data_IF_435656272027
#
_entry.id   IF_435656272027
#
_cell.length_a   1.000
_cell.length_b   1.000
_cell.length_c   1.000
_cell.angle_alpha   90.00
_cell.angle_beta   90.00
_cell.angle_gamma   90.00
#
_symmetry.space_group_name_H-M   'P 1'
#
loop_
_entity.id
_entity.type
_entity.pdbx_description
1 polymer ?
#
# COMPACT_ATOMS: atom_id res chain seq x y z
N UNK A 1 -12.18 14.98 -5.85
CA UNK A 1 -12.71 15.85 -4.99
C UNK A 1 -14.23 15.26 -4.83
N UNK A 2 -15.42 16.12 -5.40
CA UNK A 2 -16.45 15.61 -5.48
C UNK A 2 -17.30 14.53 -5.02
N UNK A 3 -16.68 13.28 -5.78
CA UNK A 3 -16.92 11.58 -5.35
C UNK A 3 -16.32 11.72 -4.41
N UNK A 4 -15.39 11.90 -3.36
CA UNK A 4 -15.12 11.20 -2.68
C UNK A 4 -15.67 11.98 -1.62
N UNK A 5 -16.00 12.90 -1.33
CA UNK A 5 -16.54 14.22 -0.39
C UNK A 5 -18.29 12.98 -0.95
N UNK A 6 -19.11 12.91 -1.83
CA UNK A 6 -20.39 12.09 -2.27
C UNK A 6 -19.94 10.58 -1.21
N UNK A 7 -18.69 9.70 -1.49
CA UNK A 7 -18.60 8.71 -1.25
C UNK A 7 -18.31 8.82 0.51
N UNK A 8 -17.49 9.62 0.87
CA UNK A 8 -17.19 9.54 2.56
C UNK A 8 -18.24 10.37 3.46
N UNK A 9 -19.28 11.63 3.20
CA UNK A 9 -20.05 12.39 3.76
C UNK A 9 -19.48 13.31 4.41
N UNK A 10 -17.63 13.10 4.02
CA UNK A 10 -17.23 14.60 4.63
C UNK A 10 -17.09 15.82 4.10
N UNK A 11 -17.07 16.86 4.17
CA UNK A 11 -16.54 17.94 4.32
C UNK A 11 -15.62 18.20 3.42
N UNK A 12 -15.34 19.18 2.29
CA UNK A 12 -14.35 19.66 1.52
C UNK A 12 -12.67 19.57 2.30
N UNK A 13 -12.92 20.35 3.69
CA UNK A 13 -11.96 20.62 4.21
C UNK A 13 -11.29 19.37 4.54
N UNK A 14 -11.92 18.73 5.24
CA UNK A 14 -11.48 17.28 5.39
C UNK A 14 -10.96 16.51 4.38
N UNK A 15 -11.66 16.20 3.54
CA UNK A 15 -11.26 16.10 2.04
C UNK A 15 -9.77 15.93 1.93
N UNK A 16 -9.56 17.66 1.72
CA UNK A 16 -8.49 18.73 1.19
C UNK A 16 -7.34 18.03 2.41
N UNK A 17 -7.47 18.07 3.41
CA UNK A 17 -6.48 17.82 4.36
C UNK A 17 -5.66 15.93 3.66
N UNK A 18 -6.79 15.23 3.63
CA UNK A 18 -6.17 13.98 3.49
C UNK A 18 -5.54 13.92 1.90
N UNK A 19 -6.35 14.79 0.99
CA UNK A 19 -5.39 14.97 -0.09
C UNK A 19 -4.11 15.89 -0.26
N UNK A 20 -3.88 16.44 0.64
CA UNK A 20 -2.70 17.32 1.20
C UNK A 20 -1.66 16.51 1.32
N UNK A 21 -2.00 15.41 2.21
CA UNK A 21 -1.16 14.17 2.70
C UNK A 21 -0.45 13.33 1.35
N UNK A 22 -1.17 13.22 0.43
CA UNK A 22 -0.65 12.42 -0.80
C UNK A 22 -0.32 13.27 -1.96
N UNK A 23 -0.48 14.98 -1.91
CA UNK A 23 -0.25 15.59 -2.73
C UNK A 23 2.10 15.93 -2.42
N UNK A 24 2.04 15.72 -0.88
CA UNK A 24 3.36 15.55 -0.35
C UNK A 24 3.83 14.71 -1.11
N UNK A 25 3.51 13.46 -0.53
CA UNK A 25 3.98 12.07 -0.84
C UNK A 25 4.31 12.11 -2.29
N UNK A 26 3.74 12.74 -3.33
CA UNK A 26 3.74 12.61 -4.78
C UNK A 26 4.37 13.57 -5.43
N UNK A 27 5.08 14.74 -4.12
CA UNK A 27 5.78 15.90 -4.52
C UNK A 27 7.24 15.32 -4.32
N UNK A 28 7.28 14.28 -3.50
CA UNK A 28 8.68 13.77 -2.74
C UNK A 28 8.79 12.53 -3.41
N UNK A 29 8.00 12.10 -4.30
CA UNK A 29 8.32 10.72 -4.61
C UNK A 29 8.32 10.96 -6.04
N UNK A 30 8.45 9.80 -7.14
CA UNK A 30 8.06 9.59 -8.47
C UNK A 30 6.89 9.06 -8.41
N UNK A 31 5.98 9.37 -7.90
CA UNK A 31 5.01 8.20 -7.48
C UNK A 31 3.55 9.43 -8.19
N UNK A 32 2.66 9.24 -8.99
CA UNK A 32 2.06 10.57 -9.81
C UNK A 32 0.60 10.62 -8.73
N UNK A 33 0.50 12.05 -8.03
CA UNK A 33 -0.57 12.73 -7.45
C UNK A 33 -2.41 12.32 -8.28
N UNK A 34 -2.32 12.19 -9.28
CA UNK A 34 -3.38 11.56 -10.42
C UNK A 34 -4.02 10.74 -9.89
N UNK A 35 -2.68 9.15 -10.20
CA UNK A 35 -3.17 7.78 -10.26
C UNK A 35 -3.60 7.38 -8.36
N UNK A 36 -3.16 8.09 -7.14
CA UNK A 36 -3.24 8.01 -6.26
C UNK A 36 -4.58 8.62 -6.06
N UNK A 37 -4.89 9.98 -6.20
CA UNK A 37 -6.35 10.45 -6.33
C UNK A 37 -7.73 9.59 -6.98
N UNK A 38 -7.25 9.26 -8.10
CA UNK A 38 -8.18 8.46 -8.96
C UNK A 38 -8.69 6.79 -8.19
N UNK A 39 -7.45 6.63 -7.73
CA UNK A 39 -7.51 4.96 -6.57
C UNK A 39 -8.31 5.61 -5.43
N UNK A 40 -7.90 7.07 -4.55
CA UNK A 40 -8.59 7.15 -3.38
C UNK A 40 -10.25 7.22 -3.98
N UNK A 41 -10.86 7.56 -5.09
CA UNK A 41 -12.28 8.32 -5.26
C UNK A 41 -13.02 6.74 -5.56
N UNK A 42 -11.92 5.66 -6.52
CA UNK A 42 -12.49 4.46 -6.58
C UNK A 42 -12.63 3.60 -5.39
N UNK A 43 -11.96 3.54 -4.60
CA UNK A 43 -11.76 2.56 -3.17
C UNK A 43 -13.11 3.21 -2.57
N UNK A 44 -12.92 4.48 -2.29
CA UNK A 44 -14.02 5.20 -1.07
C UNK A 44 -15.04 4.73 -1.93
N UNK A 45 -15.63 4.90 -3.37
CA UNK A 45 -16.73 4.64 -3.80
C UNK A 45 -17.44 3.13 -3.26
N UNK A 46 -16.26 2.19 -3.87
CA UNK A 46 -16.44 0.75 -2.91
C UNK A 46 -16.58 0.86 -1.59
N UNK A 47 -16.81 1.54 -1.01
CA UNK A 47 -16.65 1.37 0.52
C UNK A 47 -15.74 1.44 1.74
N UNK A 48 -14.71 1.78 1.14
CA UNK A 48 -13.74 1.67 1.99
C UNK A 48 -13.91 2.96 2.91
N UNK A 49 -12.75 3.13 4.03
CA UNK A 49 -12.47 3.96 4.66
C UNK A 49 -11.68 4.72 4.10
N UNK A 50 -11.73 6.17 3.83
CA UNK A 50 -10.66 7.13 3.66
C UNK A 50 -9.20 6.73 5.00
N UNK A 51 -9.27 6.39 6.03
CA UNK A 51 -8.58 6.67 7.21
C UNK A 51 -7.94 5.32 6.79
N UNK A 52 -8.11 4.42 6.21
CA UNK A 52 -7.33 2.97 6.23
C UNK A 52 -6.58 3.31 4.44
N UNK A 53 -7.34 4.05 3.62
CA UNK A 53 -7.02 4.02 2.57
C UNK A 53 -6.43 5.00 1.75
N UNK A 54 -6.07 5.83 2.66
CA UNK A 54 -4.05 6.90 2.72
C UNK A 54 -3.31 5.89 2.88
N UNK A 55 -3.22 5.46 3.75
CA UNK A 55 -2.07 4.53 4.56
C UNK A 55 -2.24 3.05 3.40
N UNK A 56 -2.99 2.66 2.74
CA UNK A 56 -2.99 1.99 1.46
C UNK A 56 -2.20 2.47 0.35
N UNK A 57 -2.54 2.93 -0.01
CA UNK A 57 -2.20 3.90 -1.16
C UNK A 57 -0.91 4.29 -1.51
N UNK A 58 -0.36 5.11 -0.05
CA UNK A 58 0.79 4.92 -0.04
C UNK A 58 1.96 3.63 0.53
N UNK A 59 1.04 2.78 1.27
CA UNK A 59 2.01 1.27 1.13
C UNK A 59 1.76 0.82 -0.01
N UNK A 60 1.40 0.93 -0.92
CA UNK A 60 1.43 0.57 -2.49
C UNK A 60 2.63 0.91 -3.46
N UNK A 61 2.88 2.11 -2.80
CA UNK A 61 3.80 2.87 -3.36
C UNK A 61 4.83 2.83 -3.26
N UNK A 62 5.23 2.89 -1.82
CA UNK A 62 5.97 2.08 -1.17
C UNK A 62 6.86 0.56 -1.32
N UNK A 63 5.66 -0.17 -1.70
CA UNK A 63 5.93 -1.62 -1.80
C UNK A 63 6.32 -1.58 -3.25
N UNK A 64 6.39 -0.82 -4.14
CA UNK A 64 6.48 -0.65 -5.58
C UNK A 64 7.98 -0.10 -5.36
N UNK A 65 8.56 0.50 -4.64
CA UNK A 65 9.85 1.59 -4.25
C UNK A 65 10.53 0.63 -3.81
N UNK A 66 10.24 -0.38 -3.18
CA UNK A 66 11.20 -1.66 -1.99
C UNK A 66 11.23 -2.59 -3.26
N UNK A 67 10.75 -3.20 -3.97
CA UNK A 67 10.61 -3.53 -5.38
C UNK A 67 11.70 -3.32 -6.56
N UNK A 68 12.14 -1.79 -6.14
CA UNK A 68 13.15 -1.10 -7.17
C UNK A 68 12.51 -0.60 -8.44
N UNK A 69 11.06 -0.42 -8.29
CA UNK A 69 9.96 -0.22 -9.56
C UNK A 69 9.33 1.27 -9.65
N UNK A 70 9.37 1.88 -10.63
CA UNK A 70 9.11 3.40 -10.77
C UNK A 70 7.38 3.47 -11.10
N UNK A 71 7.32 4.56 -11.44
CA UNK A 71 5.77 5.33 -11.90
C UNK A 71 5.09 4.36 -12.83
N UNK A 72 5.62 3.70 -13.43
CA UNK A 72 4.70 2.89 -14.54
C UNK A 72 4.12 1.51 -13.94
N UNK A 73 5.11 0.88 -12.98
CA UNK A 73 5.00 -0.57 -12.31
C UNK A 73 3.67 -0.07 -11.21
N UNK A 74 3.93 1.23 -10.62
CA UNK A 74 2.58 1.33 -9.39
C UNK A 74 1.86 1.77 -9.77
N UNK A 75 1.18 2.46 -11.38
CA UNK A 75 0.20 2.58 -11.87
C UNK A 75 -0.90 0.85 -12.63
N UNK A 76 0.29 0.33 -12.96
CA UNK A 76 -0.02 -0.83 -12.77
C UNK A 76 -0.47 -1.93 -11.35
N UNK A 77 0.48 -1.41 -10.14
CA UNK A 77 0.15 -2.31 -9.04
C UNK A 77 -1.54 -1.32 -8.59
N UNK A 78 -1.50 -0.36 -8.70
CA UNK A 78 -2.60 0.49 -8.02
C UNK A 78 -3.84 -0.10 -8.78
N UNK A 79 -3.65 0.18 -10.08
CA UNK A 79 -4.76 -0.14 -10.70
C UNK A 79 -5.39 -1.87 -10.27
N UNK A 80 -3.95 -2.75 -10.46
CA UNK A 80 -5.48 -4.10 -10.44
C UNK A 80 -5.26 -4.57 -8.89
N UNK A 81 -4.59 -3.71 -7.97
CA UNK A 81 -4.91 -3.47 -6.45
C UNK A 81 -6.46 -3.39 -5.99
N UNK A 82 -6.90 -2.10 -6.95
CA UNK A 82 -8.12 -1.60 -6.82
C UNK A 82 -9.35 -2.54 -7.25
N UNK A 83 -8.74 -3.14 -8.42
CA UNK A 83 -9.63 -4.29 -8.87
C UNK A 83 -10.07 -5.70 -7.50
N UNK A 84 -9.07 -6.03 -7.21
CA UNK A 84 -9.26 -6.38 -6.24
C UNK A 84 -9.84 -6.24 -5.03
N UNK A 85 -9.72 -5.05 -4.25
CA UNK A 85 -10.34 -4.15 -3.44
C UNK A 85 -11.57 -4.40 -3.46
N UNK A 86 -12.00 -3.97 -5.21
CA UNK A 86 -13.72 -4.02 -5.10
C UNK A 86 -14.51 -5.34 -5.27
N UNK A 87 -13.51 -6.41 -5.73
CA UNK A 87 -14.26 -8.04 -5.77
C UNK A 87 -13.96 -8.43 -4.36
N UNK A 88 -13.63 -7.56 -3.07
CA UNK A 88 -13.36 -8.52 -1.59
C UNK A 88 -12.41 -8.90 -1.53
N UNK A 89 -11.48 -9.57 -2.54
CA UNK A 89 -10.15 -10.02 -1.79
C UNK A 89 -9.42 -10.18 -2.76
N UNK A 90 -7.65 -9.98 -3.00
CA UNK A 90 -6.92 -10.39 -4.03
C UNK A 90 -6.97 -11.31 -4.71
N UNK A 91 -7.02 -11.14 -5.50
CA UNK A 91 -7.16 -12.26 -7.12
C UNK A 91 -6.54 -12.32 -7.66
N UNK A 92 -6.56 -13.64 -8.04
CA UNK A 92 -4.86 -14.47 -8.74
C UNK A 92 -4.47 -13.68 -10.25
N UNK A 93 -5.50 -13.24 -10.75
CA UNK A 93 -5.40 -12.75 -12.34
C UNK A 93 -5.07 -11.05 -12.06
N UNK A 94 -5.13 -10.44 -10.91
CA UNK A 94 -4.40 -9.26 -10.63
C UNK A 94 -3.08 -9.54 -9.61
N UNK A 95 -3.16 -10.49 -8.85
CA UNK A 95 -1.54 -10.98 -8.19
C UNK A 95 -0.65 -11.06 -9.18
N UNK A 96 -0.97 -11.74 -10.57
CA UNK A 96 -0.43 -12.03 -11.54
C UNK A 96 0.52 -11.06 -12.45
N UNK A 97 -0.36 -10.46 -12.15
CA UNK A 97 0.06 -8.75 -12.76
C UNK A 97 1.01 -8.31 -12.47
N UNK A 98 0.68 -7.93 -10.65
CA UNK A 98 1.83 -7.25 -9.59
C UNK A 98 3.18 -8.01 -10.31
N UNK A 99 3.08 -9.44 -10.16
CA UNK A 99 3.96 -10.19 -10.27
C UNK A 99 5.40 -10.23 -11.70
N UNK A 100 3.88 -10.41 -12.89
CA UNK A 100 4.96 -9.64 -14.05
C UNK A 100 5.43 -8.07 -14.12
N UNK A 101 5.10 -7.42 -13.50
CA UNK A 101 5.41 -6.13 -12.76
C UNK A 101 6.90 -6.25 -11.71
N UNK A 102 7.25 -7.14 -11.76
CA UNK A 102 8.09 -7.20 -10.67
C UNK A 102 8.08 -6.50 -8.87
N UNK A 103 6.74 -6.43 -8.56
CA UNK A 103 5.93 -5.88 -7.73
C UNK A 103 6.10 -6.74 -6.29
N UNK A 104 5.88 -7.86 -6.65
CA UNK A 104 5.77 -9.04 -5.82
C UNK A 104 6.79 -9.31 -4.98
N UNK A 105 7.16 -8.68 -4.42
CA UNK A 105 8.31 -9.21 -3.34
C UNK A 105 8.74 -10.35 -2.68
N UNK A 106 9.55 -10.57 -2.37
CA UNK A 106 9.13 -11.33 -0.97
C UNK A 106 8.28 -11.38 0.21
N UNK A 107 8.97 -9.75 0.87
CA UNK A 107 8.34 -8.93 1.43
C UNK A 107 6.74 -8.73 1.38
N UNK A 108 6.95 -8.42 0.55
CA UNK A 108 5.46 -8.00 0.41
C UNK A 108 4.69 -8.99 0.55
N UNK A 109 4.87 -10.45 0.00
CA UNK A 109 4.48 -11.60 0.01
C UNK A 109 4.18 -11.79 1.71
N UNK A 110 4.94 -11.97 2.52
CA UNK A 110 5.39 -12.30 3.40
C UNK A 110 4.49 -11.17 4.91
N UNK A 111 4.38 -9.71 3.96
CA UNK A 111 4.04 -9.03 5.07
C UNK A 111 2.21 -9.44 5.00
N UNK A 112 1.75 -10.06 3.51
CA UNK A 112 0.19 -10.25 3.63
C UNK A 112 -0.46 -11.61 4.18
N UNK A 113 0.50 -12.31 4.28
CA UNK A 113 0.50 -13.74 5.03
C UNK A 113 0.51 -13.76 6.45
N UNK A 114 1.60 -12.63 6.71
CA UNK A 114 1.60 -12.37 8.65
C UNK A 114 0.18 -11.73 8.84
N UNK A 115 -0.28 -11.18 8.14
CA UNK A 115 -1.13 -9.57 8.20
C UNK A 115 -2.74 -10.82 8.31
N UNK A 116 -2.53 -11.31 7.52
CA UNK A 116 -3.52 -12.24 7.53
C UNK A 116 -3.50 -13.07 8.74
N UNK A 117 -2.75 -14.07 9.09
CA UNK A 117 -2.54 -14.59 10.38
C UNK A 117 -2.90 -13.87 11.55
N UNK A 118 -2.16 -12.67 11.55
CA UNK A 118 -3.05 -11.79 13.01
C UNK A 118 -4.09 -11.06 13.20
N UNK A 119 -4.68 -11.63 11.59
CA UNK A 119 -6.46 -11.05 11.86
C UNK A 119 -6.97 -12.20 12.28
N UNK A 120 -6.39 -13.54 12.46
CA UNK A 120 -7.09 -14.90 12.02
C UNK A 120 -7.79 -15.42 11.01
N UNK A 121 -7.37 -14.68 9.67
CA UNK A 121 -8.20 -15.03 8.25
C UNK A 121 -7.40 -16.70 8.00
N UNK A 122 -6.63 -16.64 8.34
CA UNK A 122 -5.79 -18.41 8.20
C UNK A 122 -5.05 -18.79 9.58
N UNK A 123 -4.60 -19.74 9.82
CA UNK A 123 -4.26 -20.35 10.78
C UNK A 123 -2.38 -20.18 10.57
N UNK A 124 -1.96 -20.29 11.51
CA UNK A 124 -0.47 -19.98 11.55
C UNK A 124 0.66 -21.26 10.29
N UNK A 125 1.11 -20.65 9.80
CA UNK A 125 1.85 -21.83 8.55
C UNK A 125 1.32 -21.95 7.79
N UNK A 126 -0.49 -22.29 7.39
CA UNK A 126 -1.07 -22.78 6.19
C UNK A 126 -0.65 -22.20 5.17
N UNK A 127 -0.40 -20.65 4.93
CA UNK A 127 -0.27 -20.18 3.54
C UNK A 127 1.34 -19.97 4.20
N UNK A 128 2.01 -19.77 3.15
CA UNK A 128 3.65 -19.86 2.79
C UNK A 128 4.14 -19.29 1.65
N UNK A 129 5.50 -18.87 1.40
CA UNK A 129 5.96 -18.15 0.00
C UNK A 129 5.68 -19.48 -1.31
N UNK A 130 5.39 -20.68 -1.23
CA UNK A 130 5.48 -21.63 -1.75
C UNK A 130 4.28 -21.49 -3.17
N UNK A 131 3.15 -21.64 -1.71
CA UNK A 131 1.60 -21.82 -2.12
C UNK A 131 0.66 -20.60 -1.53
N UNK A 132 1.59 -19.16 -1.81
CA UNK A 132 0.82 -18.08 -1.79
C UNK A 132 -0.12 -17.96 -3.34
N UNK A 133 0.48 -17.86 -3.80
CA UNK A 133 -0.57 -17.72 -5.69
C UNK A 133 -1.68 -18.68 -5.07
N UNK A 134 -1.30 -20.20 -5.15
CA UNK A 134 -2.06 -21.40 -5.57
C UNK A 134 -3.42 -20.90 -4.39
N UNK A 135 -3.51 -20.60 -3.25
CA UNK A 135 -4.23 -20.07 -1.96
C UNK A 135 -5.06 -18.81 -2.05
N UNK A 136 -4.80 -18.12 -3.35
CA UNK A 136 -5.84 -16.68 -2.86
C UNK A 136 -6.92 -16.98 -3.45
N UNK A 137 -7.34 -17.79 -4.50
CA UNK A 137 -8.62 -18.30 -4.29
C UNK A 137 -9.57 -19.17 -3.12
N UNK A 138 -8.79 -19.51 -2.01
CA UNK A 138 -9.40 -19.35 -0.92
C UNK A 138 -9.89 -18.05 -0.07
N UNK A 139 -9.88 -16.99 -0.79
CA UNK A 139 -10.34 -15.31 -0.16
C UNK A 139 -9.78 -15.14 0.96
N UNK A 140 -8.42 -15.51 1.48
CA UNK A 140 -7.56 -15.10 2.88
C UNK A 140 -7.31 -13.69 2.50
N UNK A 141 -6.69 -13.01 1.55
CA UNK A 141 -6.30 -11.60 1.57
C UNK A 141 -7.55 -10.96 1.45
N UNK A 142 -8.62 -10.63 1.86
CA UNK A 142 -9.74 -9.84 1.35
C UNK A 142 -9.42 -8.45 1.86
N UNK A 143 -10.25 -7.43 1.84
CA UNK A 143 -10.17 -5.86 2.02
C UNK A 143 -9.23 -5.42 3.20
N UNK A 144 -9.71 -6.29 4.27
CA UNK A 144 -9.02 -6.14 5.72
C UNK A 144 -7.46 -6.20 5.72
N UNK A 145 -7.24 -7.74 4.89
CA UNK A 145 -5.51 -7.73 4.58
C UNK A 145 -5.13 -7.03 4.00
N UNK A 146 -5.52 -6.31 3.21
CA UNK A 146 -4.91 -5.42 1.86
C UNK A 146 -4.65 -4.17 2.32
N UNK A 147 -5.74 -3.44 3.31
CA UNK A 147 -5.50 -2.25 4.41
C UNK A 147 -4.48 -2.74 5.09
N UNK A 148 -4.05 -3.34 5.60
CA UNK A 148 -3.80 -3.26 6.81
C UNK A 148 -2.24 -3.96 6.37
N UNK A 149 -2.43 -4.70 5.52
CA UNK A 149 -0.44 -5.06 4.80
C UNK A 149 -0.16 -3.74 4.44
N UNK A 150 -0.93 -3.72 3.46
CA UNK A 150 -0.01 -2.24 2.72
C UNK A 150 0.21 -0.86 3.44
N UNK A 151 -0.79 -1.17 4.89
CA UNK A 151 -0.83 -0.10 6.01
C UNK A 151 1.05 -0.06 6.69
N UNK A 152 1.63 -0.94 6.71
CA UNK A 152 2.50 -1.59 7.48
C UNK A 152 3.60 -1.06 6.20
N UNK A 153 3.24 -1.32 5.27
CA UNK A 153 4.36 -0.59 4.47
C UNK A 153 4.45 1.36 4.10
N UNK A 154 3.35 1.43 4.67
CA UNK A 154 2.62 3.24 4.63
C UNK A 154 4.12 3.63 6.00
N UNK A 155 4.51 2.86 6.60
CA UNK A 155 5.09 3.41 8.12
C UNK A 155 7.06 3.41 7.62
N UNK A 156 6.99 2.90 6.29
CA UNK A 156 8.48 3.88 5.65
C UNK A 156 7.93 5.09 5.07
N UNK A 157 6.73 5.93 4.89
CA UNK A 157 6.73 7.19 4.90
C UNK A 157 6.93 7.99 5.84
N UNK A 158 6.16 7.67 6.93
CA UNK A 158 6.08 8.34 8.12
C UNK A 158 8.06 8.48 8.66
N UNK A 159 8.69 7.29 8.21
CA UNK A 159 10.16 6.89 8.92
C UNK A 159 10.59 7.72 7.72
N UNK A 160 10.50 7.59 6.21
CA UNK A 160 11.27 8.88 5.52
C UNK A 160 11.29 10.23 5.79
N UNK A 161 9.81 10.76 5.81
CA UNK A 161 9.67 11.92 6.30
C UNK A 161 9.85 12.49 7.38
N UNK A 162 10.40 11.89 8.77
CA UNK A 162 11.32 11.71 10.15
C UNK A 162 12.78 12.17 9.48
N UNK A 163 13.08 11.41 9.09
CA UNK A 163 14.49 11.67 8.36
C UNK A 163 14.73 12.90 7.52
N UNK A 164 14.25 13.55 6.73
CA UNK A 164 14.17 14.26 6.04
C UNK A 164 14.01 15.33 6.86
N UNK A 165 13.27 15.30 7.96
CA UNK A 165 13.24 17.03 8.39
C UNK A 165 14.65 16.60 9.72
N UNK A 166 15.12 15.93 10.15
CA UNK A 166 16.24 15.66 10.57
C UNK A 166 17.48 15.73 9.75
N UNK A 167 17.11 16.10 8.39
CA UNK A 167 18.44 16.68 7.86
C UNK A 167 19.20 15.56 7.19
N UNK A 168 18.64 14.32 7.15
CA UNK A 168 19.63 13.00 7.09
C UNK A 168 20.01 12.75 4.93
N UNK A 169 18.25 13.14 4.51
CA UNK A 169 18.23 12.84 3.57
C UNK A 169 17.92 14.75 3.06
N UNK A 170 18.34 14.66 1.44
CA UNK A 170 17.66 15.84 0.72
C UNK A 170 15.66 15.50 0.61
N UNK A 171 15.51 14.70 0.21
CA UNK A 171 14.26 14.04 -0.18
C UNK A 171 13.44 12.94 0.24
N UNK A 172 12.61 12.77 0.64
CA UNK A 172 11.80 11.65 0.84
C UNK A 172 12.17 10.53 -0.10
N UNK A 173 12.19 10.66 -1.54
CA UNK A 173 12.73 9.95 -2.51
C UNK A 173 13.92 9.00 -2.09
N UNK A 174 14.87 9.69 -1.69
CA UNK A 174 16.16 9.33 -1.90
C UNK A 174 15.74 8.37 -0.06
N UNK A 175 15.17 8.65 1.09
CA UNK A 175 14.62 8.82 1.76
C UNK A 175 14.01 6.67 2.20
N UNK A 176 12.98 6.96 1.35
CA UNK A 176 12.84 5.73 0.77
C UNK A 176 13.47 4.73 0.70
N UNK A 177 14.05 5.12 -0.37
CA UNK A 177 15.20 4.32 -1.26
C UNK A 177 15.52 3.62 -0.71
N UNK A 178 16.68 4.24 0.48
CA UNK A 178 17.49 3.76 1.05
C UNK A 178 17.11 2.80 2.12
N UNK A 179 15.45 3.46 3.18
CA UNK A 179 15.31 2.66 3.95
C UNK A 179 14.20 1.68 3.67
N UNK A 180 14.42 1.82 2.06
CA UNK A 180 13.78 0.55 1.52
C UNK A 180 15.26 -1.05 1.34
N UNK A 181 16.16 -0.83 1.36
CA UNK A 181 17.14 -1.40 1.28
C UNK A 181 17.55 -1.51 2.68
N UNK A 182 17.24 -1.05 3.96
CA UNK A 182 17.53 -2.01 5.39
C UNK A 182 15.88 -2.33 5.68
N UNK A 183 14.99 -2.56 5.00
CA UNK A 183 13.56 -2.83 5.62
C UNK A 183 13.15 -3.95 6.33
N UNK A 184 14.83 -4.95 6.42
CA UNK A 184 13.95 -5.76 7.95
C UNK A 184 14.49 -4.74 8.97
N UNK A 185 15.42 -4.34 8.78
CA UNK A 185 15.92 -3.42 10.52
C UNK A 185 14.61 -2.04 10.32
N UNK A 186 14.19 -1.62 9.53
CA UNK A 186 12.83 -0.40 9.44
C UNK A 186 11.81 -1.09 9.98
N UNK A 187 11.16 -1.89 9.18
CA UNK A 187 10.15 -2.77 9.43
C UNK A 187 10.03 -3.67 11.22
N UNK A 188 11.15 -4.15 11.54
CA UNK A 188 11.27 -4.37 12.91
C UNK A 188 11.02 -3.66 13.70
N UNK A 189 11.30 -2.12 13.69
CA UNK A 189 12.01 -1.35 14.57
C UNK A 189 10.31 -0.80 14.52
N UNK A 190 9.20 -0.15 13.56
CA UNK A 190 8.32 -0.01 12.75
C UNK A 190 7.54 -0.55 13.55
N UNK A 191 6.95 -2.07 13.30
CA UNK A 191 6.36 -3.09 13.71
C UNK A 191 6.43 -3.60 15.03
N UNK A 192 7.38 -3.20 15.90
CA UNK A 192 7.69 -3.75 17.45
C UNK A 192 7.13 -2.28 18.21
N UNK A 193 7.14 -1.37 17.87
CA UNK A 193 6.62 -0.04 18.46
C UNK A 193 5.02 -0.05 18.31
#
# INVERSE_FOLDING_TARGET
>A
VQTIMNATGKSIDEVSQYLDKLMWYSDETSYGFTDMTASLAQLTSAGGDIDNLIPMIEGIANATAFAGKGAAEFSRAIYNLNQSYSAGHLQYMDWKSLDLAGVSSKQLKQTLIDTAEELGKITEGQVNLNNFTDTLKDEWADTEVMEKAFGKFAELTEAAYAAVQAGEFETASEAIQALSGNYDEVAVKAFRS
#
